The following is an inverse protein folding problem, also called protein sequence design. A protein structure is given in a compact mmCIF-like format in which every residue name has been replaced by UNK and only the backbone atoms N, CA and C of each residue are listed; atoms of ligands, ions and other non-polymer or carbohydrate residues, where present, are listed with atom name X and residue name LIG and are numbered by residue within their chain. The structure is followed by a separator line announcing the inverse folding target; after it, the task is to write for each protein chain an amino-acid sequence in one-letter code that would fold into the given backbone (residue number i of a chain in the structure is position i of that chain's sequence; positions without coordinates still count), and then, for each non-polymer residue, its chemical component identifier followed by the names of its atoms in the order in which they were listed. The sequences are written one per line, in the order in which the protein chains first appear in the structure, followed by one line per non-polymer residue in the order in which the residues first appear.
data_IF_858873806384
#
_entry.id   IF_858873806384
#
_cell.length_a   1.000
_cell.length_b   1.000
_cell.length_c   1.000
_cell.angle_alpha   90.00
_cell.angle_beta   90.00
_cell.angle_gamma   90.00
#
_symmetry.space_group_name_H-M   'P 1'
#
loop_
_entity.id
_entity.type
_entity.pdbx_description
1 polymer ?
#
# COMPACT_ATOMS: atom_id res chain seq x y z
N UNK A 1 28.53 -18.53 4.62
CA UNK A 1 27.36 -18.86 4.26
C UNK A 1 26.58 -17.61 4.60
N UNK A 2 26.07 -16.90 3.03
CA UNK A 2 25.05 -16.04 3.51
C UNK A 2 23.72 -16.66 3.73
N UNK A 3 22.88 -16.76 4.80
CA UNK A 3 21.59 -17.49 4.98
C UNK A 3 21.06 -16.37 4.01
N UNK A 4 19.89 -16.76 2.93
CA UNK A 4 18.55 -16.38 2.34
C UNK A 4 17.73 -16.29 3.30
N UNK A 5 16.97 -15.05 3.56
CA UNK A 5 16.12 -14.78 4.38
C UNK A 5 14.76 -15.07 3.52
N UNK A 6 14.04 -16.20 3.58
CA UNK A 6 13.02 -16.11 2.65
C UNK A 6 12.30 -15.81 3.31
N UNK A 7 11.68 -14.42 2.45
CA UNK A 7 10.67 -13.37 3.13
C UNK A 7 8.97 -14.33 2.62
N UNK A 8 8.43 -15.12 3.71
CA UNK A 8 7.34 -15.77 2.77
C UNK A 8 6.32 -14.39 3.74
N UNK A 9 5.79 -14.04 2.67
CA UNK A 9 4.83 -12.94 2.36
C UNK A 9 3.41 -13.69 2.87
N UNK A 10 2.35 -13.31 3.72
CA UNK A 10 1.61 -13.99 3.84
C UNK A 10 0.92 -13.52 3.29
N UNK A 11 -0.29 -14.58 2.58
CA UNK A 11 -1.28 -14.96 2.12
C UNK A 11 -2.42 -13.86 2.45
N UNK A 12 -2.42 -12.91 2.21
CA UNK A 12 -3.30 -11.78 2.22
C UNK A 12 -4.51 -12.14 1.16
N UNK A 13 -5.77 -12.69 1.54
CA UNK A 13 -6.91 -13.13 0.23
C UNK A 13 -7.23 -12.22 -0.21
N UNK A 14 -6.39 -12.31 -1.50
CA UNK A 14 -6.63 -11.77 -2.89
C UNK A 14 -8.08 -11.58 -3.27
N UNK A 15 -8.81 -10.46 -2.47
CA UNK A 15 -10.20 -10.50 -3.68
C UNK A 15 -10.05 -9.93 -4.94
N UNK A 16 -10.05 -11.35 -5.35
CA UNK A 16 -9.38 -11.32 -6.89
C UNK A 16 -10.97 -10.58 -7.78
N UNK A 17 -10.40 -9.02 -7.55
CA UNK A 17 -10.62 -8.25 -8.88
C UNK A 17 -9.95 -9.10 -10.30
N UNK A 18 -10.65 -8.93 -11.22
CA UNK A 18 -10.13 -10.28 -12.21
C UNK A 18 -8.92 -9.83 -13.11
N UNK A 19 -8.13 -8.52 -12.76
CA UNK A 19 -6.74 -8.25 -13.09
C UNK A 19 -6.12 -7.64 -12.23
N UNK A 20 -4.75 -7.71 -12.33
CA UNK A 20 -4.03 -7.36 -11.22
C UNK A 20 -3.64 -5.53 -11.11
N UNK A 21 -3.60 -5.23 -10.20
CA UNK A 21 -3.54 -3.36 -9.98
C UNK A 21 -2.21 -2.93 -10.86
N UNK A 22 -2.08 -2.19 -11.59
CA UNK A 22 -0.69 -1.45 -12.30
C UNK A 22 0.37 -1.19 -11.94
N UNK A 23 -0.35 -0.46 -10.62
CA UNK A 23 0.29 0.71 -9.54
C UNK A 23 0.10 0.13 -7.94
N UNK A 24 1.42 0.24 -7.33
CA UNK A 24 1.28 -0.39 -5.70
C UNK A 24 1.87 0.58 -5.48
N UNK A 25 1.28 1.09 -4.16
CA UNK A 25 1.30 2.59 -3.53
C UNK A 25 1.40 1.54 -1.93
N UNK A 26 2.84 1.79 -1.99
CA UNK A 26 2.62 1.63 -0.13
C UNK A 26 3.14 2.57 0.81
N UNK A 27 2.43 3.20 1.75
CA UNK A 27 2.73 4.16 2.67
C UNK A 27 3.10 3.83 4.14
N UNK A 28 4.26 4.02 4.34
CA UNK A 28 4.50 3.73 5.94
C UNK A 28 3.58 4.48 6.42
N UNK A 29 2.81 4.29 7.86
CA UNK A 29 1.92 5.42 8.38
C UNK A 29 2.60 5.16 9.60
N UNK A 30 2.82 6.43 10.41
CA UNK A 30 3.68 6.77 11.70
C UNK A 30 2.33 7.43 12.65
N UNK A 31 1.67 7.05 13.28
CA UNK A 31 0.61 7.71 14.38
C UNK A 31 -0.66 9.09 13.63
N UNK A 32 -0.58 9.50 12.59
CA UNK A 32 -1.30 10.52 12.15
C UNK A 32 -2.34 10.11 11.16
N UNK A 33 -3.08 8.84 11.89
CA UNK A 33 -4.46 8.40 11.49
C UNK A 33 -5.29 9.77 10.84
N UNK A 34 -5.44 11.07 11.67
CA UNK A 34 -6.45 11.98 11.08
C UNK A 34 -5.83 12.43 9.92
N UNK A 35 -4.42 12.51 9.50
CA UNK A 35 -4.16 12.73 8.21
C UNK A 35 -4.12 12.07 6.74
N UNK A 36 -3.87 10.50 7.30
CA UNK A 36 -4.69 9.75 6.60
C UNK A 36 -5.58 9.49 5.29
N UNK A 37 -6.76 10.24 5.91
CA UNK A 37 -7.64 10.75 4.83
C UNK A 37 -7.57 11.39 3.72
N UNK A 38 -7.36 12.82 3.88
CA UNK A 38 -7.07 13.83 2.99
C UNK A 38 -4.81 13.17 2.03
N UNK A 39 -4.69 12.17 2.60
CA UNK A 39 -3.49 11.73 2.05
C UNK A 39 -4.57 10.55 0.49
N UNK A 40 -5.38 9.75 0.91
CA UNK A 40 -5.75 8.83 0.16
C UNK A 40 -6.70 9.98 -0.28
N UNK A 41 -7.24 10.61 -0.36
CA UNK A 41 -7.96 11.60 -1.75
C UNK A 41 -7.50 12.60 -2.28
N UNK A 42 -6.45 12.69 -1.69
CA UNK A 42 -4.77 13.09 -2.72
C UNK A 42 -4.46 12.15 -3.86
N UNK A 43 -4.50 10.89 -3.29
CA UNK A 43 -3.78 10.09 -4.13
C UNK A 43 -4.56 9.37 -5.29
N UNK A 44 -6.22 9.68 -4.90
CA UNK A 44 -7.35 9.03 -5.73
C UNK A 44 -7.48 10.29 -6.39
N UNK A 45 -7.25 11.65 -6.13
CA UNK A 45 -7.35 12.46 -6.76
C UNK A 45 -6.63 12.78 -8.10
N UNK A 46 -5.43 12.37 -7.90
CA UNK A 46 -3.89 12.35 -8.42
C UNK A 46 -3.88 10.79 -10.01
N UNK A 47 -4.43 9.86 -9.45
CA UNK A 47 -4.33 8.80 -10.00
C UNK A 47 -5.62 8.34 -11.15
N UNK A 48 -6.60 9.13 -10.72
CA UNK A 48 -7.72 9.00 -11.25
C UNK A 48 -8.06 9.40 -12.60
N UNK A 49 -7.63 10.36 -13.33
CA UNK A 49 -7.09 11.07 -14.17
C UNK A 49 -6.02 10.01 -15.23
N UNK A 50 -5.40 8.99 -14.46
CA UNK A 50 -4.41 8.49 -15.50
C UNK A 50 -5.45 7.55 -16.07
N UNK A 51 -6.27 6.30 -15.49
CA UNK A 51 -7.25 5.55 -15.92
C UNK A 51 -6.78 4.36 -15.59
N UNK A 52 -5.56 4.10 -14.49
CA UNK A 52 -4.72 3.10 -14.19
C UNK A 52 -5.35 2.17 -12.74
N UNK A 53 -5.32 0.84 -12.57
CA UNK A 53 -5.91 0.05 -11.42
C UNK A 53 -4.59 0.54 -10.50
N UNK A 54 -4.94 0.77 -9.10
CA UNK A 54 -4.12 0.81 -8.17
C UNK A 54 -4.79 -0.03 -7.05
N UNK A 55 -3.51 0.38 -5.89
CA UNK A 55 -3.64 -0.40 -5.01
C UNK A 55 -3.34 0.64 -3.67
N UNK A 56 -3.68 0.62 -2.53
CA UNK A 56 -2.92 1.46 -1.31
C UNK A 56 -3.06 0.44 -0.45
N UNK A 57 -1.60 0.25 0.40
CA UNK A 57 -1.17 -0.50 1.09
C UNK A 57 -0.43 0.71 2.25
N UNK A 58 -1.44 0.42 3.13
CA UNK A 58 -0.93 1.07 4.45
C UNK A 58 -0.07 0.19 5.77
N UNK A 59 0.59 0.54 5.67
CA UNK A 59 2.03 -0.54 6.97
C UNK A 59 2.27 0.58 7.80
N UNK A 60 1.29 -0.23 9.26
CA UNK A 60 2.26 0.25 10.43
C UNK A 60 3.99 0.20 10.35
N UNK A 61 4.76 1.10 9.99
CA UNK A 61 6.15 0.77 10.12
C UNK A 61 6.96 0.33 11.71
N UNK A 62 5.97 0.58 12.74
CA UNK A 62 6.59 0.77 14.25
C UNK A 62 7.51 1.07 14.50
N UNK A 63 7.77 2.13 13.54
CA UNK A 63 8.68 3.42 14.00
C UNK A 63 8.08 4.16 15.31
N UNK A 64 9.10 4.53 16.15
CA UNK A 64 9.08 5.01 17.38
C UNK A 64 10.05 5.89 17.18
N UNK A 65 9.37 7.51 16.68
CA UNK A 65 9.81 8.30 17.04
C UNK A 65 9.26 9.29 18.15
#
# INVERSE_FOLDING_TARGET
MPQVIEFVQPEVPMRASAEPPEVSIVIPVFNEVDNLGDLIDRIHAALTPTGRRFELIVVDDGSRD
#
